data_IF_350882692751
#
_entry.id   IF_350882692751
#
_cell.length_a   1.000
_cell.length_b   1.000
_cell.length_c   1.000
_cell.angle_alpha   90.00
_cell.angle_beta   90.00
_cell.angle_gamma   90.00
#
_symmetry.space_group_name_H-M   'P 1'
#
loop_
_entity.id
_entity.type
_entity.pdbx_description
1 polymer ?
#
# COMPACT_ATOMS: atom_id res chain seq x y z
N UNK A 1 26.88 -2.23 31.86
CA UNK A 1 26.66 -0.82 31.59
C UNK A 1 26.56 -0.81 29.71
N UNK A 2 27.02 -1.85 29.54
CA UNK A 2 27.46 -2.68 27.80
C UNK A 2 26.08 -2.77 27.34
N UNK A 3 25.59 -3.78 27.76
CA UNK A 3 24.45 -4.70 27.79
C UNK A 3 23.35 -3.71 27.35
N UNK A 4 23.09 -2.77 28.18
CA UNK A 4 22.00 -1.33 28.23
C UNK A 4 22.45 -0.79 27.05
N UNK A 5 23.49 -0.13 26.24
CA UNK A 5 23.86 0.47 25.25
C UNK A 5 23.65 0.09 23.91
N UNK A 6 23.96 -2.01 23.60
CA UNK A 6 23.77 -2.09 22.91
C UNK A 6 22.10 -2.58 22.51
N UNK A 7 21.40 -2.52 23.66
CA UNK A 7 19.77 -2.96 23.64
C UNK A 7 19.13 -1.23 23.37
N UNK A 8 20.10 -0.40 23.23
CA UNK A 8 19.36 0.76 23.09
C UNK A 8 20.28 1.40 21.55
N UNK A 9 20.81 0.64 21.04
CA UNK A 9 21.84 0.52 19.68
C UNK A 9 20.45 0.21 18.81
N UNK A 10 20.04 -1.55 18.91
CA UNK A 10 19.41 -1.84 18.18
C UNK A 10 18.10 -1.65 18.26
N UNK A 11 17.48 -1.05 19.45
CA UNK A 11 16.30 -0.33 19.16
C UNK A 11 16.19 0.59 18.23
N UNK A 12 17.30 1.95 17.83
CA UNK A 12 17.32 3.22 17.28
C UNK A 12 17.14 2.31 15.99
N UNK A 13 17.97 1.59 15.97
CA UNK A 13 17.88 0.68 14.57
C UNK A 13 16.79 0.51 13.80
N UNK A 14 15.87 -0.11 14.71
CA UNK A 14 14.56 -0.82 14.28
C UNK A 14 13.80 0.40 14.06
N UNK A 15 13.88 1.45 14.75
CA UNK A 15 12.87 3.07 14.95
C UNK A 15 13.32 3.81 13.19
N UNK A 16 14.78 3.30 13.20
CA UNK A 16 14.83 3.80 11.36
C UNK A 16 14.35 3.64 10.68
N UNK A 17 14.24 2.16 10.74
CA UNK A 17 13.33 1.26 9.84
C UNK A 17 11.52 1.35 9.33
N UNK A 18 11.05 2.06 10.71
CA UNK A 18 10.02 2.11 10.84
C UNK A 18 9.09 3.67 10.34
N UNK A 19 10.19 5.05 10.73
CA UNK A 19 9.98 5.86 9.62
C UNK A 19 10.24 5.90 8.05
N UNK A 20 11.41 4.88 7.62
CA UNK A 20 11.53 4.88 6.10
C UNK A 20 10.67 3.87 5.42
N UNK A 21 9.76 2.96 6.11
CA UNK A 21 8.70 2.33 5.71
C UNK A 21 7.67 3.34 5.89
N UNK A 22 7.75 3.66 6.51
CA UNK A 22 6.74 4.85 6.15
C UNK A 22 6.19 5.71 5.56
N UNK A 23 7.53 6.38 5.46
CA UNK A 23 7.45 7.64 4.07
C UNK A 23 8.13 6.93 2.76
N UNK A 24 7.64 5.41 2.59
CA UNK A 24 7.59 4.87 1.33
C UNK A 24 6.28 4.50 0.89
N UNK A 25 5.69 3.92 2.19
CA UNK A 25 4.27 3.23 2.01
C UNK A 25 3.10 4.45 1.83
N UNK A 26 3.35 5.60 2.71
CA UNK A 26 2.07 6.58 3.02
C UNK A 26 2.34 7.17 1.14
N UNK A 27 3.03 7.21 0.18
CA UNK A 27 2.78 7.40 -1.07
C UNK A 27 2.21 6.62 -1.84
N UNK A 28 2.24 5.82 -1.42
CA UNK A 28 1.82 4.61 -2.32
C UNK A 28 -0.17 4.45 -1.59
N UNK A 29 -0.02 4.77 -0.61
CA UNK A 29 -1.58 4.83 -0.55
C UNK A 29 -2.16 5.86 -1.11
N UNK A 30 -1.69 6.90 -0.52
CA UNK A 30 -2.30 7.99 -1.12
C UNK A 30 -2.19 8.19 -2.95
N UNK A 31 -1.39 7.56 -3.31
CA UNK A 31 -1.48 7.70 -4.56
C UNK A 31 -2.52 6.75 -5.12
N UNK A 32 -2.62 5.66 -4.52
CA UNK A 32 -4.07 4.86 -5.02
C UNK A 32 -5.29 5.36 -4.89
N UNK A 33 -5.64 6.41 -3.82
CA UNK A 33 -6.55 7.21 -3.21
C UNK A 33 -6.80 8.54 -4.25
N UNK A 34 -5.63 8.69 -4.52
CA UNK A 34 -5.51 10.06 -5.47
C UNK A 34 -5.99 9.23 -7.06
N UNK A 35 -4.97 8.05 -7.68
CA UNK A 35 -5.62 7.66 -8.86
C UNK A 35 -7.20 6.93 -8.83
N UNK A 36 -7.83 6.62 -8.02
CA UNK A 36 -9.33 6.45 -8.05
C UNK A 36 -10.22 7.66 -7.70
N UNK A 37 -9.70 9.08 -7.53
CA UNK A 37 -10.70 9.84 -7.58
C UNK A 37 -10.51 10.93 -9.16
N UNK A 38 -9.78 10.25 -9.58
CA UNK A 38 -9.05 11.00 -10.85
C UNK A 38 -10.08 10.09 -12.32
N UNK A 39 -11.26 10.93 -12.67
CA UNK A 39 -11.65 9.95 -14.01
C UNK A 39 -11.24 9.61 -15.08
N UNK A 40 -10.10 10.24 -15.44
CA UNK A 40 -9.33 9.96 -16.47
C UNK A 40 -8.54 8.17 -16.56
N UNK A 41 -8.89 8.21 -14.75
CA UNK A 41 -7.89 6.65 -14.72
C UNK A 41 -8.81 5.76 -13.98
N UNK A 42 -9.64 6.04 -13.46
CA UNK A 42 -10.64 5.95 -12.62
C UNK A 42 -11.69 4.73 -13.21
N UNK A 43 -12.24 5.41 -14.98
CA UNK A 43 -13.53 4.85 -15.84
C UNK A 43 -12.94 3.76 -16.50
N UNK A 44 -11.91 3.44 -16.74
CA UNK A 44 -10.94 2.28 -17.71
C UNK A 44 -10.68 1.54 -17.01
N UNK A 45 -10.20 2.30 -15.19
CA UNK A 45 -10.20 0.96 -14.29
C UNK A 45 -11.31 0.28 -13.90
N UNK A 46 -12.31 1.07 -14.09
CA UNK A 46 -13.56 0.57 -13.30
C UNK A 46 -14.12 -0.83 -14.55
N UNK A 47 -14.46 -0.12 -15.88
CA UNK A 47 -14.57 -0.53 -17.00
C UNK A 47 -13.88 -1.84 -17.34
N UNK A 48 -12.83 -1.84 -16.52
CA UNK A 48 -12.06 -3.16 -16.74
C UNK A 48 -12.45 -4.22 -15.60
N UNK A 49 -12.66 -3.40 -14.43
CA UNK A 49 -13.13 -4.60 -13.43
C UNK A 49 -14.28 -5.18 -13.45
N UNK A 50 -15.31 -4.51 -14.14
CA UNK A 50 -16.94 -4.89 -14.42
C UNK A 50 -16.59 -5.94 -15.80
N UNK A 51 -15.74 -5.90 -16.92
CA UNK A 51 -16.08 -6.65 -17.89
C UNK A 51 -15.77 -8.39 -17.26
N UNK A 52 -14.82 -8.11 -16.25
CA UNK A 52 -14.00 -9.51 -15.46
C UNK A 52 -15.00 -9.60 -14.61
N UNK A 53 -15.83 -9.03 -13.99
CA UNK A 53 -17.00 -9.33 -12.79
C UNK A 53 -18.15 -9.81 -13.46
N UNK A 54 -18.33 -9.13 -14.95
CA UNK A 54 -19.68 -9.90 -15.64
C UNK A 54 -18.86 -11.27 -16.41
N UNK A 55 -17.86 -11.54 -16.73
CA UNK A 55 -17.03 -12.80 -17.05
C UNK A 55 -17.18 -14.08 -15.66
N UNK A 56 -17.24 -13.54 -14.68
CA UNK A 56 -17.19 -14.13 -13.28
C UNK A 56 -19.07 -14.61 -13.21
N UNK A 57 -19.97 -13.65 -13.56
CA UNK A 57 -21.21 -14.09 -12.65
C UNK A 57 -21.31 -15.37 -14.01
N UNK A 58 -21.22 -15.09 -15.03
CA UNK A 58 -21.88 -16.18 -15.84
C UNK A 58 -21.15 -17.27 -15.92
N UNK A 59 -20.20 -17.34 -14.76
CA UNK A 59 -20.38 -19.15 -14.35
C UNK A 59 -21.31 -19.85 -13.70
N UNK A 60 -21.61 -20.72 -14.00
CA UNK A 60 -23.19 -21.18 -13.05
C UNK A 60 -21.84 -22.43 -11.92
N UNK A 61 -21.36 -21.32 -11.45
CA UNK A 61 -21.52 -21.75 -9.91
C UNK A 61 -22.53 -22.19 -8.81
#
# INVERSE_FOLDING_TARGET
>A
MKVKLLLVLSFALCLQGCVLTKVVTVPMRIGGAVISVVPVIGDPIDESIDTVADGIDTIPI
#
